data_IF_004735111435
#
_entry.id   IF_004735111435
#
_cell.length_a   1.000
_cell.length_b   1.000
_cell.length_c   1.000
_cell.angle_alpha   90.00
_cell.angle_beta   90.00
_cell.angle_gamma   90.00
#
_symmetry.space_group_name_H-M   'P 1'
#
loop_
_entity.id
_entity.type
_entity.pdbx_description
1 polymer ?
#
# COMPACT_ATOMS: atom_id res chain seq x y z
N UNK A 1 0.41 12.96 -23.88
CA UNK A 1 1.41 12.02 -23.88
C UNK A 1 0.99 11.44 -22.07
N UNK A 2 0.98 9.69 -22.21
CA UNK A 2 0.53 9.52 -21.18
C UNK A 2 1.56 10.09 -19.49
N UNK A 3 1.53 10.72 -18.46
CA UNK A 3 2.46 10.92 -17.76
C UNK A 3 3.29 9.12 -17.05
N UNK A 4 4.36 9.11 -17.89
CA UNK A 4 4.89 8.04 -17.32
C UNK A 4 5.36 7.56 -15.56
N UNK A 5 5.32 8.76 -14.70
CA UNK A 5 5.39 8.16 -13.73
C UNK A 5 4.24 8.50 -12.92
N UNK A 6 3.43 9.24 -12.77
CA UNK A 6 1.45 8.46 -12.67
C UNK A 6 1.59 7.27 -12.89
N UNK A 7 2.09 6.28 -13.90
CA UNK A 7 1.46 5.77 -14.83
C UNK A 7 1.53 4.02 -13.33
N UNK A 8 2.91 4.59 -13.45
CA UNK A 8 4.08 3.73 -12.06
C UNK A 8 3.84 3.77 -10.68
N UNK A 9 3.12 4.66 -9.87
CA UNK A 9 2.79 5.22 -8.82
C UNK A 9 1.55 4.96 -8.43
N UNK A 10 1.75 3.70 -6.80
CA UNK A 10 0.74 3.23 -6.13
C UNK A 10 0.76 3.66 -5.24
N UNK A 11 -0.83 4.58 -4.80
CA UNK A 11 -0.69 5.00 -3.41
C UNK A 11 -1.23 3.82 -1.98
N UNK A 12 -0.56 3.86 -0.99
CA UNK A 12 -1.07 3.12 -0.25
C UNK A 12 -1.31 4.06 1.06
N UNK A 13 -2.99 3.64 1.41
CA UNK A 13 -3.51 4.45 2.45
C UNK A 13 -3.90 2.78 3.40
N UNK A 14 -3.62 3.52 5.07
CA UNK A 14 -3.37 1.92 5.63
C UNK A 14 -3.35 2.63 7.24
N UNK A 15 -3.29 1.78 8.21
CA UNK A 15 -2.81 1.92 8.85
C UNK A 15 -1.64 2.35 9.24
N UNK A 16 -1.15 3.14 9.85
CA UNK A 16 0.22 3.48 10.64
C UNK A 16 0.56 3.01 11.95
N UNK A 17 0.21 1.90 12.22
CA UNK A 17 0.41 1.72 13.71
C UNK A 17 1.52 -0.07 13.85
N UNK A 18 1.92 -0.02 14.79
CA UNK A 18 2.73 -1.32 15.15
C UNK A 18 2.23 -2.58 14.63
N UNK A 19 1.32 -3.15 14.98
CA UNK A 19 0.96 -4.03 14.31
C UNK A 19 0.19 -4.32 12.97
N UNK A 20 0.45 -3.15 11.81
CA UNK A 20 0.19 -3.42 10.91
C UNK A 20 1.29 -3.04 10.25
N UNK A 21 2.48 -2.79 10.72
CA UNK A 21 3.85 -2.51 10.21
C UNK A 21 4.46 -3.97 8.92
N UNK A 22 4.15 -5.30 9.52
CA UNK A 22 4.50 -6.33 8.55
C UNK A 22 3.76 -5.97 7.02
N UNK A 23 2.48 -6.09 7.42
CA UNK A 23 1.52 -6.58 6.06
C UNK A 23 1.78 -4.87 5.36
N UNK A 24 1.99 -3.67 5.76
CA UNK A 24 2.77 -2.71 4.87
C UNK A 24 4.03 -3.23 4.09
N UNK A 25 5.06 -3.91 5.17
CA UNK A 25 6.59 -3.96 4.51
C UNK A 25 5.96 -5.31 2.92
N UNK A 26 5.21 -5.65 3.36
CA UNK A 26 5.09 -6.66 2.33
C UNK A 26 3.91 -5.85 1.16
N UNK A 27 2.73 -5.55 1.01
CA UNK A 27 2.55 -4.52 0.09
C UNK A 27 3.61 -4.06 -0.46
N UNK A 28 4.15 -2.94 0.22
CA UNK A 28 5.19 -1.86 -0.61
C UNK A 28 6.26 -2.76 -1.19
N UNK A 29 6.81 -4.16 -0.50
CA UNK A 29 7.80 -4.70 -1.14
C UNK A 29 7.41 -5.45 -1.92
N UNK A 30 5.49 -6.17 -2.36
CA UNK A 30 5.12 -6.20 -3.85
C UNK A 30 4.98 -5.33 -4.64
N UNK A 31 4.77 -3.87 -4.70
CA UNK A 31 4.85 -3.19 -5.64
C UNK A 31 6.12 -2.57 -6.18
N UNK A 32 7.08 -2.60 -5.63
CA UNK A 32 8.70 -2.70 -5.97
C UNK A 32 9.08 -3.87 -6.91
N UNK A 33 8.22 -4.93 -6.42
CA UNK A 33 8.85 -6.03 -6.97
C UNK A 33 8.45 -6.16 -8.15
N UNK A 34 7.17 -5.75 -8.22
CA UNK A 34 6.66 -5.61 -9.57
C UNK A 34 6.92 -4.59 -10.78
N UNK A 35 7.68 -3.31 -10.72
CA UNK A 35 8.44 -2.51 -11.19
C UNK A 35 7.63 -1.21 -10.88
N UNK A 36 6.85 -0.95 -9.60
CA UNK A 36 5.95 -0.15 -9.49
C UNK A 36 6.48 0.57 -8.28
N UNK A 37 6.34 2.25 -8.36
CA UNK A 37 6.43 3.19 -7.36
C UNK A 37 5.40 3.05 -6.24
N UNK A 38 5.83 2.59 -4.53
CA UNK A 38 5.01 2.92 -3.57
C UNK A 38 4.75 4.29 -3.25
N UNK A 39 3.90 4.71 -2.74
CA UNK A 39 3.60 6.62 -2.15
C UNK A 39 2.61 6.28 -1.08
N UNK A 40 3.10 7.36 0.01
CA UNK A 40 1.77 7.11 1.06
C UNK A 40 2.42 8.48 1.45
N UNK A 41 0.92 9.12 2.57
CA UNK A 41 0.91 10.32 3.30
C UNK A 41 1.92 10.14 4.65
N UNK A 42 2.39 9.70 4.64
CA UNK A 42 3.98 9.70 5.99
C UNK A 42 4.66 10.50 6.05
N UNK A 43 4.74 11.75 5.15
CA UNK A 43 5.47 12.73 5.08
C UNK A 43 5.00 13.61 5.73
N UNK A 44 5.41 14.18 6.93
CA UNK A 44 5.39 15.18 8.24
C UNK A 44 5.72 16.64 6.90
N UNK A 45 5.56 17.34 6.37
CA UNK A 45 5.79 19.08 5.70
C UNK A 45 5.54 20.32 6.98
N UNK A 46 4.66 19.65 7.49
CA UNK A 46 3.94 20.56 9.02
C UNK A 46 3.12 21.85 8.52
N UNK A 47 2.69 21.92 7.43
CA UNK A 47 2.42 22.67 6.60
C UNK A 47 1.06 22.69 5.80
N UNK A 48 0.73 21.53 5.53
CA UNK A 48 -0.62 21.28 4.87
C UNK A 48 -1.74 20.13 5.39
N UNK A 49 -2.89 20.28 5.42
CA UNK A 49 -4.21 19.71 5.60
C UNK A 49 -3.82 18.76 5.25
N UNK A 50 -3.25 17.23 6.04
CA UNK A 50 -3.30 15.47 5.73
C UNK A 50 -4.32 15.35 4.76
N UNK A 51 -6.00 15.79 4.86
CA UNK A 51 -6.70 14.94 3.81
C UNK A 51 -6.59 16.12 2.13
N UNK A 52 -5.82 16.80 2.21
CA UNK A 52 -5.55 18.01 1.28
C UNK A 52 -4.18 16.79 0.36
N UNK A 53 -3.45 16.86 1.23
CA UNK A 53 -2.34 16.14 0.99
C UNK A 53 -2.64 14.51 0.20
N UNK A 54 -3.29 14.03 1.09
CA UNK A 54 -3.47 12.70 0.22
C UNK A 54 -4.25 13.06 -0.55
N UNK A 55 -5.29 13.87 -0.77
CA UNK A 55 -5.87 14.10 -2.17
C UNK A 55 -4.88 14.51 -3.38
N UNK A 56 -3.85 15.13 -2.89
CA UNK A 56 -2.81 15.45 -3.93
C UNK A 56 -2.00 14.07 -4.43
N UNK A 57 -1.80 13.33 -3.59
CA UNK A 57 -0.88 12.16 -3.54
C UNK A 57 -1.85 11.10 -4.78
N UNK A 58 -2.96 10.88 -4.30
CA UNK A 58 -4.07 10.35 -5.07
C UNK A 58 -4.03 10.32 -6.53
N UNK A 59 -4.37 11.70 -6.85
CA UNK A 59 -4.17 12.31 -7.87
C UNK A 59 -3.06 12.12 -9.33
N UNK A 60 -1.87 11.83 -8.52
CA UNK A 60 -0.30 11.82 -8.75
C UNK A 60 -0.14 10.43 -9.18
N UNK A 61 -0.94 9.63 -8.44
CA UNK A 61 -0.77 8.05 -8.88
C UNK A 61 -1.93 7.49 -9.94
N UNK A 62 -2.01 6.22 -10.45
CA UNK A 62 -2.70 5.74 -11.25
C UNK A 62 -3.50 4.75 -10.43
N UNK A 63 -3.06 3.66 -9.18
CA UNK A 63 -3.32 3.20 -8.70
C UNK A 63 -3.09 3.57 -7.29
N UNK A 64 -4.25 3.23 -6.50
CA UNK A 64 -4.44 3.12 -5.03
C UNK A 64 -5.16 1.58 -4.08
N UNK A 65 -4.47 1.72 -3.32
CA UNK A 65 -4.75 0.70 -2.22
C UNK A 65 -5.22 0.82 -1.13
N UNK A 66 -6.15 0.89 -0.58
CA UNK A 66 -6.34 1.04 0.91
C UNK A 66 -7.19 -0.24 1.76
N UNK A 67 -6.24 0.13 3.15
CA UNK A 67 -6.73 -1.26 3.91
C UNK A 67 -7.65 -0.53 4.99
N UNK A 68 -9.02 -1.16 4.86
CA UNK A 68 -9.86 -1.23 5.96
C UNK A 68 -9.96 -2.09 7.19
N UNK A 69 -8.90 -2.81 7.71
CA UNK A 69 -8.67 -3.76 8.69
C UNK A 69 -8.74 -3.25 9.81
N UNK A 70 -8.86 -1.70 9.79
CA UNK A 70 -8.82 -0.80 11.52
C UNK A 70 -10.07 -0.28 11.66
N UNK A 71 -11.21 -0.59 11.30
CA UNK A 71 -12.69 0.00 11.36
C UNK A 71 -12.94 -0.66 12.96
N UNK A 72 -12.61 -0.92 13.74
CA UNK A 72 -12.39 -1.96 14.97
C UNK A 72 -13.16 -0.46 15.84
N UNK A 73 -14.33 -0.82 16.61
CA UNK A 73 -14.10 0.24 18.02
C UNK A 73 -13.31 -0.10 18.99
N UNK A 74 -12.57 1.47 19.45
CA UNK A 74 -11.39 1.49 20.62
C UNK A 74 -11.30 2.96 20.92
N UNK A 75 -10.30 3.02 21.56
CA UNK A 75 -9.53 4.21 21.98
C UNK A 75 -10.79 4.22 23.10
N UNK A 76 -10.56 5.53 24.03
CA UNK A 76 -11.43 5.97 25.48
C UNK A 76 -12.67 6.45 25.14
N UNK A 77 -13.17 6.91 23.74
CA UNK A 77 -14.22 7.21 23.49
C UNK A 77 -14.80 6.04 22.58
N UNK A 78 -14.71 4.87 22.47
CA UNK A 78 -14.97 3.44 21.93
C UNK A 78 -16.05 3.71 20.68
N UNK A 79 -15.06 4.63 20.17
CA UNK A 79 -15.56 5.03 18.64
C UNK A 79 -14.21 4.54 17.72
N UNK A 80 -15.35 3.65 15.77
CA UNK A 80 -14.33 3.21 15.59
C UNK A 80 -13.48 4.40 14.49
N UNK A 81 -12.52 4.12 13.67
CA UNK A 81 -11.40 4.42 13.50
C UNK A 81 -12.17 4.80 11.79
N UNK A 82 -12.48 6.42 11.28
CA UNK A 82 -13.28 6.86 10.23
C UNK A 82 -12.51 7.10 9.02
N UNK A 83 -11.46 7.59 9.44
CA UNK A 83 -10.38 8.19 8.66
C UNK A 83 -10.11 7.16 7.49
N UNK A 84 -9.86 5.59 7.96
CA UNK A 84 -9.46 4.79 6.58
C UNK A 84 -10.82 4.95 5.50
N UNK A 85 -11.89 4.56 6.23
CA UNK A 85 -13.08 4.62 5.32
C UNK A 85 -13.38 6.19 4.58
N UNK A 86 -12.75 6.97 5.52
CA UNK A 86 -12.98 8.42 4.53
C UNK A 86 -12.19 8.61 3.25
N UNK A 87 -10.82 8.28 3.88
CA UNK A 87 -9.69 8.02 2.75
C UNK A 87 -10.16 7.59 1.26
N UNK A 88 -10.76 6.03 1.65
CA UNK A 88 -10.93 5.20 1.11
C UNK A 88 -12.16 5.74 -0.01
N UNK A 89 -13.02 6.51 0.28
CA UNK A 89 -14.52 7.60 -0.12
C UNK A 89 -13.65 8.54 -1.05
N UNK A 90 -12.64 9.35 -0.55
CA UNK A 90 -12.00 10.23 -1.62
C UNK A 90 -11.45 9.63 -2.75
N UNK A 91 -10.57 8.44 -2.40
CA UNK A 91 -9.92 7.86 -3.74
C UNK A 91 -11.55 6.89 -4.47
N UNK A 92 -12.02 6.75 -3.95
CA UNK A 92 -13.19 6.62 -4.70
C UNK A 92 -13.90 7.07 -5.42
N UNK A 93 -14.36 8.59 -4.75
CA UNK A 93 -14.56 9.45 -6.01
C UNK A 93 -13.73 9.72 -6.84
N UNK A 94 -12.65 9.90 -7.09
CA UNK A 94 -11.31 9.90 -7.90
C UNK A 94 -11.36 8.76 -9.29
N UNK A 95 -11.99 7.61 -8.43
CA UNK A 95 -11.99 6.23 -9.67
C UNK A 95 -13.18 6.65 -10.43
N UNK A 96 -14.05 7.19 -9.71
CA UNK A 96 -15.98 7.55 -10.21
C UNK A 96 -15.73 7.78 -11.84
N UNK A 97 -14.85 9.05 -11.43
CA UNK A 97 -14.96 10.26 -12.29
C UNK A 97 -13.66 10.56 -13.05
N UNK A 98 -12.61 9.17 -13.01
CA UNK A 98 -11.71 8.66 -14.02
C UNK A 98 -11.79 8.64 -15.34
N UNK A 99 -11.21 9.17 -16.22
CA UNK A 99 -11.47 9.28 -17.63
C UNK A 99 -10.36 8.52 -18.47
N UNK A 100 -10.26 8.04 -19.63
CA UNK A 100 -9.82 6.56 -20.32
C UNK A 100 -8.33 7.71 -20.21
N UNK A 101 -7.94 8.95 -20.18
CA UNK A 101 -6.59 9.66 -20.23
C UNK A 101 -6.24 10.01 -19.07
N UNK A 102 -7.09 10.17 -17.88
CA UNK A 102 -6.40 10.01 -16.85
C UNK A 102 -7.21 8.53 -16.00
N UNK A 103 -6.97 7.29 -15.68
CA UNK A 103 -7.19 6.15 -15.60
C UNK A 103 -7.14 6.56 -13.88
N UNK A 104 -8.00 6.31 -13.05
CA UNK A 104 -7.22 5.66 -11.28
C UNK A 104 -8.37 4.32 -10.73
N UNK A 105 -6.77 3.36 -10.45
CA UNK A 105 -7.74 2.34 -10.52
C UNK A 105 -7.47 1.66 -8.52
N UNK A 106 -8.64 1.55 -7.94
CA UNK A 106 -8.68 0.89 -6.69
C UNK A 106 -8.87 -0.18 -6.12
N UNK A 107 -7.87 -0.60 -5.34
CA UNK A 107 -7.89 -1.90 -4.49
C UNK A 107 -8.32 -2.03 -2.75
N UNK A 108 -9.60 -1.85 -2.24
CA UNK A 108 -10.43 -2.52 -0.80
C UNK A 108 -9.10 -3.77 -0.11
N UNK A 109 -8.44 -3.49 0.72
CA UNK A 109 -8.41 -4.27 1.49
C UNK A 109 -9.01 -4.59 2.47
N UNK A 110 -9.15 -5.73 3.31
CA UNK A 110 -9.61 -6.00 4.41
C UNK A 110 -9.13 -7.43 5.33
N UNK A 111 -9.11 -7.09 6.35
CA UNK A 111 -8.58 -8.92 7.14
C UNK A 111 -9.74 -9.58 7.62
N UNK A 112 -11.08 -9.59 7.25
CA UNK A 112 -12.23 -10.03 7.48
C UNK A 112 -13.48 -9.83 6.37
N UNK A 113 -14.31 -10.99 5.83
CA UNK A 113 -14.78 -10.85 5.03
C UNK A 113 -15.92 -10.22 5.34
N UNK A 114 -16.89 -9.42 4.55
CA UNK A 114 -18.39 -8.96 4.81
C UNK A 114 -18.19 -7.61 6.25
N UNK A 115 -17.53 -7.61 6.54
CA UNK A 115 -17.03 -6.59 7.57
C UNK A 115 -17.48 -5.23 7.19
N UNK A 116 -16.85 -4.54 6.38
CA UNK A 116 -17.38 -3.38 5.93
C UNK A 116 -18.74 -3.00 5.19
N UNK A 117 -19.56 -4.18 4.86
CA UNK A 117 -20.66 -4.12 5.10
C UNK A 117 -21.58 -3.41 6.22
N UNK A 118 -21.37 -3.78 7.19
CA UNK A 118 -21.65 -3.37 8.31
C UNK A 118 -21.80 -1.77 8.76
N UNK A 119 -20.32 -1.22 7.97
CA UNK A 119 -20.71 0.39 7.81
C UNK A 119 -20.25 0.99 6.93
N UNK A 120 -20.17 0.17 5.90
CA UNK A 120 -20.81 1.15 4.54
C UNK A 120 -21.28 0.18 3.63
N UNK A 121 -22.64 0.72 4.04
CA UNK A 121 -23.37 -0.94 3.28
C UNK A 121 -23.75 -0.61 2.06
N UNK A 122 -23.44 0.82 1.05
CA UNK A 122 -23.23 1.40 0.01
C UNK A 122 -22.07 1.16 -0.57
N UNK A 123 -21.17 0.59 -0.09
CA UNK A 123 -20.18 0.31 -0.93
C UNK A 123 -19.99 -1.18 -1.05
N UNK A 124 -21.33 -1.65 -1.22
CA UNK A 124 -21.43 -3.46 -1.99
C UNK A 124 -21.21 -2.93 -3.07
N UNK A 125 -20.49 -4.35 -4.03
CA UNK A 125 -19.83 -4.45 -5.29
C UNK A 125 -18.47 -3.54 -5.43
N UNK A 126 -17.61 -3.26 -4.08
CA UNK A 126 -16.23 -2.98 -3.93
C UNK A 126 -15.25 -3.78 -3.76
N UNK A 127 -15.65 -4.97 -3.28
CA UNK A 127 -15.57 -6.67 -3.03
C UNK A 127 -13.87 -6.34 -2.33
N UNK A 128 -13.56 -6.15 -1.25
CA UNK A 128 -12.50 -6.25 -0.73
C UNK A 128 -11.75 -7.16 -0.44
N UNK A 129 -10.42 -7.40 -1.01
CA UNK A 129 -9.36 -8.38 -1.56
C UNK A 129 -8.91 -8.84 0.41
N UNK A 130 -9.28 -9.94 0.91
CA UNK A 130 -9.45 -10.31 2.35
C UNK A 130 -7.77 -11.22 2.39
N UNK A 131 -7.31 -10.64 3.13
CA UNK A 131 -5.60 -10.58 3.30
C UNK A 131 -5.35 -11.56 4.83
N UNK A 132 -6.72 -11.38 5.89
CA UNK A 132 -6.48 -12.22 7.16
C UNK A 132 -5.40 -12.18 7.84
N UNK A 133 -4.76 -10.66 7.99
CA UNK A 133 -3.51 -10.31 8.66
C UNK A 133 -2.31 -11.06 8.20
N UNK A 134 -1.96 -11.56 7.13
CA UNK A 134 -0.99 -12.73 6.26
C UNK A 134 -0.80 -11.31 5.55
N UNK A 135 1.00 -11.42 5.94
CA UNK A 135 1.60 -10.32 4.41
C UNK A 135 1.79 -11.53 2.91
N UNK A 136 1.82 -12.68 3.15
CA UNK A 136 1.52 -13.38 1.96
C UNK A 136 0.12 -13.40 0.89
N UNK A 137 -0.79 -12.82 1.86
CA UNK A 137 -2.45 -12.86 1.64
C UNK A 137 -2.60 -11.79 0.98
N UNK A 138 -1.47 -10.45 1.71
CA UNK A 138 -1.86 -9.03 0.96
C UNK A 138 -0.59 -9.28 -0.28
N UNK A 139 0.30 -9.54 -0.58
CA UNK A 139 1.27 -9.59 -1.22
C UNK A 139 0.04 -10.18 -2.34
N UNK A 140 -0.34 -11.16 -2.66
CA UNK A 140 -1.34 -12.45 -3.62
C UNK A 140 -2.46 -10.80 -4.43
N UNK A 141 -3.14 -10.62 -3.13
CA UNK A 141 -4.29 -9.23 -3.43
C UNK A 141 -3.58 -8.06 -4.05
N UNK A 142 -2.18 -6.92 -4.00
CA UNK A 142 -1.73 -6.48 -4.74
C UNK A 142 -0.93 -7.17 -6.04
N UNK A 143 -0.55 -8.23 -5.95
CA UNK A 143 0.16 -8.44 -7.27
C UNK A 143 -1.20 -9.14 -7.99
N UNK A 144 -2.11 -9.68 -8.11
CA UNK A 144 -3.42 -9.54 -9.13
C UNK A 144 -3.84 -8.23 -8.98
N UNK A 145 -4.51 -7.22 -8.14
CA UNK A 145 -4.92 -6.14 -8.72
C UNK A 145 -4.12 -5.28 -9.65
N UNK A 146 -2.05 -5.54 -9.53
CA UNK A 146 -1.26 -4.98 -10.53
C UNK A 146 -1.90 -5.17 -12.01
N UNK A 147 -1.55 -6.40 -11.99
CA UNK A 147 -1.14 -7.65 -13.07
C UNK A 147 -2.74 -7.49 -14.01
N UNK A 148 -3.80 -6.66 -12.97
CA UNK A 148 -5.25 -7.09 -13.94
C UNK A 148 -5.10 -5.91 -14.48
N UNK A 149 -4.44 -4.83 -14.31
CA UNK A 149 -4.97 -3.21 -14.37
C UNK A 149 -3.64 -2.78 -15.20
N UNK A 150 -2.55 -3.15 -15.27
CA UNK A 150 -1.48 -2.38 -15.48
C UNK A 150 -1.17 -3.13 -17.00
N UNK A 151 -1.63 -4.11 -17.53
CA UNK A 151 -1.03 -4.79 -18.97
C UNK A 151 -0.29 -5.19 -19.05
N UNK A 152 0.51 -5.19 -18.13
CA UNK A 152 2.47 -5.75 -17.64
C UNK A 152 1.88 -7.51 -18.00
N UNK A 153 2.41 -8.17 -19.14
CA UNK A 153 3.06 -9.16 -19.44
C UNK A 153 4.23 -9.86 -18.70
N UNK A 154 4.12 -11.56 -18.28
CA UNK A 154 5.43 -11.72 -17.57
C UNK A 154 5.80 -11.18 -16.01
N UNK A 155 5.04 -10.78 -15.68
CA UNK A 155 5.12 -10.50 -13.86
C UNK A 155 4.99 -11.64 -12.76
N UNK A 156 6.03 -11.18 -11.85
CA UNK A 156 6.03 -12.90 -10.77
C UNK A 156 5.36 -12.77 -10.33
N UNK A 157 4.70 -14.70 -10.09
CA UNK A 157 3.67 -15.28 -9.21
C UNK A 157 3.79 -14.70 -7.71
N UNK A 158 2.54 -14.63 -7.32
CA UNK A 158 2.87 -14.47 -5.56
C UNK A 158 3.46 -15.60 -4.87
N UNK A 159 3.34 -15.98 -4.90
CA UNK A 159 4.14 -16.75 -4.44
C UNK A 159 5.91 -16.75 -4.23
N UNK A 160 6.07 -16.04 -5.12
CA UNK A 160 7.76 -16.53 -5.26
C UNK A 160 7.68 -15.00 -5.12
N UNK A 161 6.63 -14.14 -5.04
CA UNK A 161 7.46 -12.32 -4.62
C UNK A 161 7.62 -12.71 -3.28
N UNK A 162 6.10 -13.56 -2.35
CA UNK A 162 6.73 -13.72 -0.98
C UNK A 162 8.18 -14.37 -0.56
N UNK A 163 8.47 -15.54 -1.56
CA UNK A 163 9.84 -15.67 -0.88
C UNK A 163 10.53 -15.17 -1.24
N UNK A 164 10.91 -14.02 -2.19
CA UNK A 164 11.81 -12.89 -2.42
C UNK A 164 11.34 -11.80 -0.97
N UNK A 165 10.33 -11.44 -0.72
CA UNK A 165 10.09 -10.59 0.57
C UNK A 165 10.98 -11.66 1.62
N UNK A 166 10.47 -12.74 2.11
CA UNK A 166 11.41 -13.44 2.85
C UNK A 166 12.92 -12.85 2.83
N UNK A 167 13.28 -13.43 1.66
CA UNK A 167 14.65 -13.56 1.65
C UNK A 167 15.26 -12.09 1.77
N UNK A 168 14.70 -10.80 1.27
CA UNK A 168 15.32 -9.43 1.65
C UNK A 168 15.19 -9.32 2.73
N UNK A 169 14.09 -9.55 3.85
CA UNK A 169 14.38 -9.57 5.34
C UNK A 169 14.94 -10.10 6.47
N UNK A 170 15.36 -11.35 5.68
CA UNK A 170 16.52 -12.03 6.00
C UNK A 170 18.03 -11.18 6.30
N UNK A 171 18.05 -10.82 5.46
CA UNK A 171 19.06 -10.00 4.64
C UNK A 171 18.79 -8.74 4.95
N UNK A 172 17.91 -7.85 5.42
CA UNK A 172 17.61 -6.16 6.35
C UNK A 172 19.01 -5.98 7.03
N UNK A 173 19.08 -6.80 8.19
CA UNK A 173 20.09 -6.49 8.92
C UNK A 173 21.35 -6.13 8.71
N UNK A 174 21.55 -6.71 7.51
CA UNK A 174 23.23 -6.37 6.58
C UNK A 174 23.09 -4.80 6.14
N UNK A 175 21.82 -4.93 5.03
CA UNK A 175 21.71 -3.84 4.10
C UNK A 175 21.36 -2.43 5.08
N UNK A 176 20.93 -2.30 6.12
CA UNK A 176 20.84 -1.15 7.25
C UNK A 176 22.46 -1.17 7.45
N UNK A 177 23.18 -2.08 7.97
CA UNK A 177 24.54 -1.73 8.43
C UNK A 177 25.26 -1.01 7.48
N UNK A 178 25.23 -1.61 6.07
CA UNK A 178 25.82 -0.73 4.76
C UNK A 178 25.35 0.47 4.82
N UNK A 179 24.18 1.27 5.42
CA UNK A 179 23.74 2.78 5.11
C UNK A 179 24.25 3.53 6.83
N UNK A 180 25.04 2.88 7.68
CA UNK A 180 25.01 3.10 8.74
C UNK A 180 23.71 3.26 9.43
N UNK A 181 22.64 2.78 9.45
CA UNK A 181 21.49 2.62 10.50
C UNK A 181 20.80 0.98 11.08
N UNK A 182 20.52 1.53 12.21
CA UNK A 182 19.93 0.66 13.01
C UNK A 182 18.42 -0.47 12.27
N UNK A 183 18.76 -1.44 12.65
CA UNK A 183 17.29 -2.00 12.29
C UNK A 183 16.20 -1.66 12.46
N UNK A 184 16.73 -1.50 14.10
CA UNK A 184 15.06 -0.78 14.63
C UNK A 184 14.60 0.67 14.15
N UNK A 185 15.54 1.32 13.56
CA UNK A 185 15.54 2.42 13.23
C UNK A 185 14.35 2.53 11.41
N UNK A 186 15.24 1.06 10.55
CA UNK A 186 15.07 0.90 9.07
C UNK A 186 13.44 0.18 9.73
N UNK A 187 12.92 -0.63 10.49
CA UNK A 187 11.60 -0.98 11.08
C UNK A 187 10.85 0.17 11.56
N UNK A 188 10.98 1.30 11.54
CA UNK A 188 10.06 2.45 12.47
C UNK A 188 9.66 3.38 11.33
N UNK A 189 7.78 3.49 11.49
CA UNK A 189 7.49 4.53 10.28
C UNK A 189 7.97 5.75 10.22
N UNK A 190 8.88 6.30 10.77
CA UNK A 190 9.88 7.42 11.04
C UNK A 190 10.83 7.40 9.72
N UNK A 191 11.14 5.95 9.22
CA UNK A 191 12.52 5.79 8.50
C UNK A 191 11.76 4.72 6.84
N UNK A 192 10.20 4.96 6.87
CA UNK A 192 9.67 4.60 5.64
C UNK A 192 10.42 4.16 4.20
N UNK A 193 10.77 5.32 4.30
CA UNK A 193 11.63 5.75 3.10
C UNK A 193 13.02 5.38 2.64
N UNK A 194 13.65 5.18 3.82
CA UNK A 194 15.08 4.62 3.91
C UNK A 194 15.01 2.84 2.98
N UNK A 195 13.56 2.42 4.38
CA UNK A 195 13.46 0.90 3.92
C UNK A 195 12.76 0.77 2.93
N UNK A 196 12.11 1.59 2.19
CA UNK A 196 11.84 1.56 0.66
C UNK A 196 13.22 1.90 -0.31
N UNK A 197 14.10 2.76 0.12
CA UNK A 197 15.10 2.81 -0.66
C UNK A 197 16.17 1.87 -0.95
N UNK A 198 16.31 0.96 0.41
CA UNK A 198 16.68 -0.30 0.45
C UNK A 198 16.18 -1.45 -0.13
N UNK A 199 14.74 -1.49 0.12
CA UNK A 199 14.14 -2.30 -0.69
C UNK A 199 14.14 -2.55 -2.31
N UNK A 200 14.18 -1.17 -2.76
CA UNK A 200 14.09 -1.08 -4.12
C UNK A 200 15.38 -1.23 -4.78
N UNK A 201 16.76 -0.80 -4.01
CA UNK A 201 18.19 -1.04 -4.37
C UNK A 201 18.11 -2.89 -4.42
N UNK A 202 17.84 -3.69 -3.40
CA UNK A 202 18.20 -4.83 -3.28
C UNK A 202 17.45 -5.56 -4.70
N UNK A 203 16.55 -5.06 -5.14
CA UNK A 203 15.28 -5.53 -5.90
C UNK A 203 16.76 -5.34 -7.25
N UNK A 204 16.79 -4.45 -7.34
CA UNK A 204 17.34 -3.83 -8.56
C UNK A 204 18.79 -4.58 -8.71
N UNK A 205 19.35 -5.38 -7.55
CA UNK A 205 20.33 -6.11 -7.40
C UNK A 205 19.93 -7.46 -7.85
N UNK A 206 18.89 -7.69 -7.69
CA UNK A 206 18.41 -9.20 -7.15
C UNK A 206 17.26 -9.40 -8.08
N UNK A 207 17.72 -9.28 -9.73
CA UNK A 207 16.30 -9.07 -10.53
C UNK A 207 15.47 -10.87 -10.29
N UNK A 208 13.94 -10.66 -10.93
CA UNK A 208 13.16 -11.87 -10.29
C UNK A 208 13.44 -12.48 -11.96
#
# INVERSE_FOLDING_TARGET
>A
MADVARDSRVFINCPFDAKYTSLFHAIVFAIHDLGFQARHALIDDGNAIRLTRISDELRKCKYSIHDLSRVEVGGNLNLPRFNMPFEAGIAYGIHATATARHPHHLLLLDSKPYRYQASLSDAAGLDPKIHQGLPHEAIRAVRNFLVARSQLTNLAGAAFIAKRHALFFSKLPLLARTRNLKISEVRSWSYVNDLQAIMAQWIRDNPA
#
